data_IF_517710226619
#
_entry.id   IF_517710226619
#
_cell.length_a   1.000
_cell.length_b   1.000
_cell.length_c   1.000
_cell.angle_alpha   90.00
_cell.angle_beta   90.00
_cell.angle_gamma   90.00
#
_symmetry.space_group_name_H-M   'P 1'
#
loop_
_entity.id
_entity.type
_entity.pdbx_description
1 polymer ?
#
# COMPACT_ATOMS: atom_id res chain seq x y z
N UNK A 1 -68.03 11.55 33.30
CA UNK A 1 -66.62 12.76 32.36
C UNK A 1 -65.63 12.72 33.77
N UNK A 2 -64.77 12.72 33.77
CA UNK A 2 -63.11 12.37 32.88
C UNK A 2 -61.94 11.24 33.45
N UNK A 3 -61.86 10.77 32.34
CA UNK A 3 -60.40 9.77 33.15
C UNK A 3 -59.28 10.43 32.69
N UNK A 4 -58.87 10.55 33.59
CA UNK A 4 -57.14 10.90 34.15
C UNK A 4 -56.15 10.29 34.35
N UNK A 5 -55.66 9.69 32.70
CA UNK A 5 -54.46 9.19 32.29
C UNK A 5 -53.03 9.70 32.67
N UNK A 6 -52.44 9.03 33.63
CA UNK A 6 -51.17 9.40 34.22
C UNK A 6 -50.22 9.96 32.58
N UNK A 7 -49.70 11.53 32.07
CA UNK A 7 -49.16 11.89 31.03
C UNK A 7 -47.90 10.78 31.32
N UNK A 8 -47.59 9.78 30.27
CA UNK A 8 -46.74 8.76 30.11
C UNK A 8 -45.14 9.74 30.20
N UNK A 9 -44.12 8.98 31.15
CA UNK A 9 -43.02 9.25 31.05
C UNK A 9 -42.45 9.26 29.54
N UNK A 10 -42.13 10.26 28.81
CA UNK A 10 -41.20 9.95 28.02
C UNK A 10 -39.87 9.22 27.76
N UNK A 11 -39.30 8.29 28.02
CA UNK A 11 -38.34 7.69 28.00
C UNK A 11 -37.08 8.36 26.81
N UNK A 12 -36.49 9.26 27.37
CA UNK A 12 -34.89 9.88 26.84
C UNK A 12 -34.20 8.98 26.57
N UNK A 13 -33.92 8.75 25.13
CA UNK A 13 -32.89 7.68 25.09
C UNK A 13 -31.39 8.32 24.79
N UNK A 14 -30.34 7.97 25.49
CA UNK A 14 -29.04 8.32 25.68
C UNK A 14 -28.23 8.08 24.69
N UNK A 15 -29.29 8.54 23.38
CA UNK A 15 -28.06 7.98 21.99
C UNK A 15 -26.95 9.14 21.49
N UNK A 16 -26.85 10.43 22.47
CA UNK A 16 -26.29 11.60 21.65
C UNK A 16 -24.72 11.02 22.31
N UNK A 17 -24.26 10.27 22.97
CA UNK A 17 -22.83 10.02 23.41
C UNK A 17 -22.62 9.23 22.72
N UNK A 18 -23.04 7.85 22.07
CA UNK A 18 -23.60 6.62 20.99
C UNK A 18 -23.07 6.72 19.75
N UNK A 19 -23.95 8.56 19.74
CA UNK A 19 -23.53 8.77 18.27
C UNK A 19 -22.26 9.60 18.29
N UNK A 20 -21.75 10.25 19.03
CA UNK A 20 -20.63 11.30 19.44
C UNK A 20 -19.25 10.06 19.52
N UNK A 21 -19.34 8.93 19.90
CA UNK A 21 -18.20 8.35 19.81
C UNK A 21 -17.73 7.22 18.41
N UNK A 22 -18.86 7.08 17.61
CA UNK A 22 -19.09 6.94 16.58
C UNK A 22 -18.03 7.90 15.38
N UNK A 23 -18.53 8.77 15.59
CA UNK A 23 -18.15 9.77 14.81
C UNK A 23 -16.27 10.35 15.28
N UNK A 24 -15.84 9.73 16.22
CA UNK A 24 -14.44 10.32 16.87
C UNK A 24 -13.86 8.84 16.25
N UNK A 25 -14.62 7.53 16.12
CA UNK A 25 -13.67 6.35 16.01
C UNK A 25 -13.26 6.03 14.16
N UNK A 26 -15.27 6.89 13.39
CA UNK A 26 -14.21 7.06 12.37
C UNK A 26 -13.38 7.37 11.39
N UNK A 27 -13.05 8.96 11.94
CA UNK A 27 -12.29 9.97 11.93
C UNK A 27 -10.74 9.06 12.43
N UNK A 28 -10.59 8.44 13.38
CA UNK A 28 -9.68 7.80 13.57
C UNK A 28 -8.90 6.58 12.49
N UNK A 29 -10.10 6.33 12.24
CA UNK A 29 -10.20 4.57 11.22
C UNK A 29 -9.44 5.55 9.99
N UNK A 30 -10.28 6.33 9.45
CA UNK A 30 -9.33 7.09 8.28
C UNK A 30 -8.52 7.30 8.35
N UNK A 31 -7.98 8.72 9.52
CA UNK A 31 -6.60 9.12 9.71
C UNK A 31 -5.44 7.72 9.35
N UNK A 32 -5.76 6.74 10.26
CA UNK A 32 -5.07 5.31 10.24
C UNK A 32 -4.77 4.86 9.04
N UNK A 33 -6.06 4.36 8.07
CA UNK A 33 -6.18 4.14 6.86
C UNK A 33 -5.30 5.03 5.66
N UNK A 34 -5.40 6.28 5.85
CA UNK A 34 -4.55 7.03 4.58
C UNK A 34 -3.04 7.05 5.62
N UNK A 35 -3.03 6.91 6.84
CA UNK A 35 -1.16 6.92 6.74
C UNK A 35 -0.66 6.05 6.11
N UNK A 36 -1.17 4.61 6.86
CA UNK A 36 -1.01 3.25 5.88
C UNK A 36 -0.98 3.50 4.72
N UNK A 37 -1.79 3.46 3.82
CA UNK A 37 -1.92 4.26 2.54
C UNK A 37 -0.76 4.64 1.99
N UNK A 38 -0.59 6.37 2.38
CA UNK A 38 0.73 6.87 1.87
C UNK A 38 1.84 6.53 2.25
N UNK A 39 1.93 5.30 3.39
CA UNK A 39 3.06 4.86 3.78
C UNK A 39 3.36 4.02 2.59
N UNK A 40 2.38 3.09 1.93
CA UNK A 40 2.52 2.39 1.07
C UNK A 40 2.79 2.37 -0.02
N UNK A 41 2.27 3.75 -0.44
CA UNK A 41 2.59 4.36 -1.88
C UNK A 41 4.37 5.32 -1.69
N UNK A 42 4.68 5.57 -0.53
CA UNK A 42 5.91 6.38 -0.47
C UNK A 42 6.90 5.15 -0.40
N UNK A 43 7.06 3.59 0.10
CA UNK A 43 8.00 2.81 0.49
C UNK A 43 7.19 1.62 -0.52
N UNK A 44 6.36 2.20 -1.69
CA UNK A 44 7.03 1.65 -3.21
C UNK A 44 8.17 1.96 -3.99
N UNK A 45 9.46 1.05 -3.36
CA UNK A 45 10.02 1.33 -4.20
C UNK A 45 10.34 0.83 -5.70
N UNK A 46 10.10 1.65 -6.89
CA UNK A 46 10.26 1.44 -7.44
C UNK A 46 11.48 0.46 -7.87
N UNK A 47 10.51 -1.07 -7.65
CA UNK A 47 11.53 -2.61 -7.87
C UNK A 47 11.96 -2.35 -9.63
N UNK A 48 12.87 -1.78 -9.59
CA UNK A 48 13.88 -1.40 -11.27
C UNK A 48 13.03 -3.49 -11.80
N UNK A 49 13.07 -3.19 -12.81
CA UNK A 49 12.59 -4.26 -13.81
C UNK A 49 13.13 -5.19 -14.01
N UNK A 50 15.04 -4.59 -14.00
CA UNK A 50 15.74 -5.40 -14.53
C UNK A 50 16.52 -6.04 -13.24
N UNK A 51 16.14 -5.44 -12.27
CA UNK A 51 16.81 -5.86 -10.74
C UNK A 51 15.88 -6.89 -10.54
N UNK A 52 14.49 -7.49 -11.14
CA UNK A 52 13.82 -8.43 -10.77
C UNK A 52 14.03 -9.78 -12.15
N UNK A 53 14.22 -9.55 -13.26
CA UNK A 53 14.72 -10.54 -14.04
C UNK A 53 16.11 -10.82 -13.94
N UNK A 54 17.42 -10.10 -13.51
CA UNK A 54 18.26 -10.59 -12.84
C UNK A 54 18.23 -11.56 -11.94
N UNK A 55 17.31 -11.39 -10.84
CA UNK A 55 17.19 -12.56 -9.79
C UNK A 55 16.38 -13.75 -10.57
N UNK A 56 15.66 -14.14 -11.57
CA UNK A 56 15.18 -15.14 -11.98
C UNK A 56 15.56 -15.83 -12.72
N UNK A 57 16.94 -16.05 -12.71
CA UNK A 57 18.17 -16.50 -13.34
C UNK A 57 18.29 -18.46 -12.43
N UNK A 58 18.52 -18.86 -13.50
CA UNK A 58 18.11 -20.57 -13.12
C UNK A 58 19.66 -21.02 -12.11
N UNK A 59 19.30 -21.54 -11.52
CA UNK A 59 20.52 -22.14 -10.33
C UNK A 59 21.18 -22.91 -11.00
N UNK A 60 20.79 -23.85 -12.22
CA UNK A 60 21.71 -24.54 -12.78
C UNK A 60 22.80 -24.25 -13.58
N UNK A 61 23.60 -25.67 -13.90
CA UNK A 61 25.11 -25.57 -14.33
C UNK A 61 25.29 -26.62 -15.58
N UNK A 62 23.63 -26.50 -15.92
CA UNK A 62 23.90 -27.30 -17.69
C UNK A 62 24.10 -25.64 -18.47
N UNK A 63 24.92 -26.27 -19.84
CA UNK A 63 24.99 -25.46 -20.57
C UNK A 63 23.86 -24.92 -21.64
N UNK A 64 22.82 -25.68 -21.57
CA UNK A 64 21.71 -25.29 -22.29
C UNK A 64 20.71 -24.33 -21.31
N UNK A 65 20.92 -24.28 -20.09
CA UNK A 65 20.18 -23.62 -18.78
C UNK A 65 21.11 -22.29 -18.93
N UNK A 66 22.36 -22.03 -18.92
CA UNK A 66 23.35 -20.69 -19.16
C UNK A 66 23.02 -20.01 -20.05
N UNK A 67 23.22 -20.72 -21.57
CA UNK A 67 22.09 -19.60 -22.53
C UNK A 67 20.89 -19.18 -22.70
N UNK A 68 19.87 -20.03 -22.35
CA UNK A 68 19.01 -19.63 -21.79
C UNK A 68 18.79 -18.09 -20.98
N UNK A 69 19.17 -18.26 -19.71
CA UNK A 69 19.50 -17.13 -18.90
C UNK A 69 20.48 -16.03 -19.63
N UNK A 70 21.47 -16.46 -20.13
CA UNK A 70 21.94 -15.13 -20.73
C UNK A 70 21.32 -14.02 -21.93
N UNK A 71 20.36 -14.90 -22.38
CA UNK A 71 19.57 -14.74 -23.47
C UNK A 71 18.51 -13.61 -22.66
N UNK A 72 17.70 -14.29 -21.77
CA UNK A 72 16.88 -13.75 -21.00
C UNK A 72 17.28 -12.48 -20.11
N UNK A 73 18.83 -12.62 -19.77
CA UNK A 73 19.19 -11.15 -19.16
C UNK A 73 19.40 -9.93 -20.06
N UNK A 74 18.75 -9.14 -19.91
CA UNK A 74 18.35 -7.45 -20.52
C UNK A 74 19.55 -6.64 -20.34
N UNK A 75 21.26 -7.45 -21.22
CA UNK A 75 22.06 -6.87 -20.80
C UNK A 75 22.32 -4.75 -21.60
N UNK A 76 21.41 -5.00 -22.52
CA UNK A 76 21.13 -3.41 -23.51
C UNK A 76 20.37 -2.64 -22.61
N UNK A 77 19.17 -3.11 -21.46
CA UNK A 77 19.18 -2.07 -20.77
C UNK A 77 19.98 -2.11 -19.43
N UNK A 78 20.66 -2.79 -19.07
CA UNK A 78 21.80 -2.47 -18.23
C UNK A 78 22.67 -1.27 -18.54
N UNK A 79 23.31 -1.40 -20.01
CA UNK A 79 24.29 -0.67 -20.53
C UNK A 79 23.69 1.29 -20.57
N UNK A 80 22.49 1.24 -20.89
CA UNK A 80 21.34 2.53 -20.73
C UNK A 80 21.49 2.84 -19.03
N UNK A 81 21.26 2.10 -18.48
CA UNK A 81 20.93 2.13 -17.14
C UNK A 81 22.15 2.89 -16.12
N UNK A 82 23.56 2.15 -16.51
CA UNK A 82 24.75 2.40 -16.08
C UNK A 82 25.20 3.96 -16.31
N UNK A 83 24.93 4.11 -17.76
CA UNK A 83 25.15 5.43 -18.27
C UNK A 83 24.49 6.51 -18.01
N UNK A 84 23.00 6.36 -17.22
CA UNK A 84 22.31 6.92 -17.09
C UNK A 84 22.85 7.10 -15.48
N UNK A 85 23.19 6.59 -14.50
CA UNK A 85 23.95 6.57 -13.41
C UNK A 85 24.72 7.17 -13.25
N UNK A 86 25.80 7.29 -14.17
CA UNK A 86 27.08 8.03 -14.38
C UNK A 86 27.26 9.65 -14.90
N UNK A 87 25.76 9.75 -15.00
CA UNK A 87 25.16 11.33 -15.55
C UNK A 87 24.44 11.92 -14.17
N UNK A 88 23.97 10.83 -13.16
CA UNK A 88 23.44 11.14 -12.25
C UNK A 88 23.82 11.99 -11.50
N UNK A 89 24.76 11.51 -11.40
CA UNK A 89 25.83 11.58 -9.92
C UNK A 89 26.81 12.66 -10.38
N UNK A 90 26.39 13.72 -9.17
CA UNK A 90 26.88 15.59 -9.73
C UNK A 90 28.40 15.18 -8.97
N UNK A 91 30.04 15.62 -9.44
CA UNK A 91 30.74 15.85 -9.07
C UNK A 91 30.60 16.42 -7.20
#
# INVERSE_FOLDING_TARGET
>A
MEQNQPLGTAKEGRTGPTIGIIIVVIIVLILVGLYFWGERLRNAEPMDSVTNTLQEQSASDELDDIETDLDATMIEELDSDLEASFMESPQ
#
